data_IF_373520210687
#
_entry.id   IF_373520210687
#
_cell.length_a   1.000
_cell.length_b   1.000
_cell.length_c   1.000
_cell.angle_alpha   90.00
_cell.angle_beta   90.00
_cell.angle_gamma   90.00
#
_symmetry.space_group_name_H-M   'P 1'
#
loop_
_entity.id
_entity.type
_entity.pdbx_description
1 polymer ?
#
# COMPACT_ATOMS: atom_id res chain seq x y z
N UNK A 1 5.87 -13.13 14.48
CA UNK A 1 5.05 -11.53 14.41
C UNK A 1 4.13 -11.67 13.36
N UNK A 2 2.47 -10.83 14.73
CA UNK A 2 1.62 -10.87 13.65
C UNK A 2 1.29 -9.98 12.64
N UNK A 3 1.10 -9.96 11.61
CA UNK A 3 0.71 -8.71 10.73
C UNK A 3 -0.69 -8.66 10.10
N UNK A 4 -1.14 -7.23 9.94
CA UNK A 4 -2.12 -7.09 9.78
C UNK A 4 -2.02 -6.38 8.18
N UNK A 5 -2.42 -6.95 7.47
CA UNK A 5 -2.52 -6.06 6.18
C UNK A 5 -3.76 -5.24 4.86
N UNK A 6 -3.90 -4.42 4.87
CA UNK A 6 -5.08 -3.49 3.65
C UNK A 6 -4.29 -2.26 3.15
N UNK A 7 -5.56 -2.72 2.07
CA UNK A 7 -5.22 -1.32 0.96
C UNK A 7 -6.95 -0.81 0.42
N UNK A 8 -6.94 0.30 -0.43
CA UNK A 8 -7.85 1.10 -1.14
C UNK A 8 -8.60 1.30 -0.19
N UNK A 9 -8.97 1.63 0.76
CA UNK A 9 -9.92 2.04 1.92
C UNK A 9 -10.61 3.65 1.48
N UNK A 10 -10.11 4.29 0.61
CA UNK A 10 -10.63 4.94 0.38
C UNK A 10 -11.60 5.73 1.13
N UNK A 11 -11.29 6.10 2.44
CA UNK A 11 -11.99 6.58 3.32
C UNK A 11 -12.95 6.00 4.37
N UNK A 12 -13.28 4.79 3.72
CA UNK A 12 -14.28 3.55 4.65
C UNK A 12 -13.46 3.08 6.10
N UNK A 13 -13.15 4.36 7.23
CA UNK A 13 -12.21 3.40 8.26
C UNK A 13 -12.79 3.10 9.21
N UNK A 14 -14.73 3.43 9.22
CA UNK A 14 -15.59 2.87 10.34
C UNK A 14 -15.90 1.44 9.99
N UNK A 15 -15.66 0.90 8.48
CA UNK A 15 -16.03 -0.04 7.58
C UNK A 15 -15.39 -1.24 7.65
N UNK A 16 -13.91 -1.30 8.03
CA UNK A 16 -12.65 -2.18 8.06
C UNK A 16 -12.33 -2.59 9.55
N UNK A 17 -12.42 -3.77 10.36
CA UNK A 17 -12.48 -4.28 11.21
C UNK A 17 -11.02 -4.75 11.45
N UNK A 18 -10.17 -4.06 12.04
CA UNK A 18 -8.33 -4.55 11.71
C UNK A 18 -8.41 -4.83 13.33
N UNK A 19 -7.92 -6.25 13.46
CA UNK A 19 -7.81 -7.16 14.75
C UNK A 19 -6.46 -6.69 15.54
N UNK A 20 -6.23 -6.86 16.25
CA UNK A 20 -4.96 -7.10 17.20
C UNK A 20 -4.13 -7.82 16.36
N UNK A 21 -3.16 -6.88 16.01
CA UNK A 21 -1.34 -7.30 15.58
C UNK A 21 -0.31 -6.40 16.03
N UNK A 22 1.21 -7.32 15.53
CA UNK A 22 2.03 -6.17 16.17
C UNK A 22 2.10 -5.16 15.53
N UNK A 23 2.05 -5.55 13.60
CA UNK A 23 2.15 -4.57 12.78
C UNK A 23 1.20 -4.23 11.83
N UNK A 24 0.49 -3.42 11.49
CA UNK A 24 -0.63 -2.83 10.31
C UNK A 24 0.13 -2.53 9.36
N UNK A 25 -0.01 -2.78 8.00
CA UNK A 25 1.22 -2.51 6.91
C UNK A 25 -0.32 -1.84 6.16
N UNK A 26 -0.22 -0.34 5.40
CA UNK A 26 -1.70 -0.33 4.53
C UNK A 26 -1.17 0.29 3.26
N UNK A 27 -1.28 -0.52 2.03
CA UNK A 27 -0.94 -0.45 0.62
C UNK A 27 -1.74 0.50 -0.33
N UNK A 28 -1.68 1.87 0.52
CA UNK A 28 -2.15 2.80 -0.30
C UNK A 28 -3.70 3.08 -0.51
N UNK A 29 -3.92 4.29 -1.22
CA UNK A 29 -5.35 4.85 -1.63
C UNK A 29 -6.13 4.85 -0.44
N UNK A 30 -5.38 5.87 0.63
CA UNK A 30 -6.01 6.28 1.85
C UNK A 30 -7.27 7.13 1.53
N UNK A 31 -6.83 8.28 1.14
CA UNK A 31 -7.97 9.02 0.82
C UNK A 31 -9.21 9.08 0.01
N UNK A 32 -10.52 9.76 0.71
CA UNK A 32 -12.06 9.40 0.25
C UNK A 32 -11.71 10.23 -1.39
N UNK A 33 -12.60 9.57 -2.43
CA UNK A 33 -12.66 9.67 -3.58
C UNK A 33 -12.72 11.12 -3.94
N UNK A 34 -14.24 11.41 -3.03
CA UNK A 34 -14.34 12.74 -3.07
C UNK A 34 -13.89 13.83 -2.61
N UNK A 35 -12.63 13.98 -2.47
CA UNK A 35 -12.00 14.78 -1.90
C UNK A 35 -10.27 14.52 -2.39
N UNK A 36 -9.96 13.70 -2.96
CA UNK A 36 -8.64 13.51 -3.62
C UNK A 36 -7.96 14.36 -4.41
N UNK A 37 -8.41 15.57 -5.03
CA UNK A 37 -7.82 16.37 -5.71
C UNK A 37 -7.91 17.64 -5.05
N UNK A 38 -8.40 17.08 -3.75
CA UNK A 38 -8.60 18.95 -2.99
C UNK A 38 -7.86 18.84 -1.73
N UNK A 39 -6.56 19.28 -2.00
CA UNK A 39 -5.64 19.22 -0.96
C UNK A 39 -5.80 19.78 0.28
N UNK A 40 -6.20 20.70 0.64
CA UNK A 40 -6.42 21.19 1.87
C UNK A 40 -7.27 20.65 2.59
N UNK A 41 -8.50 19.93 1.54
CA UNK A 41 -9.46 18.87 2.33
C UNK A 41 -9.05 17.62 2.49
N UNK A 42 -8.10 17.17 1.93
CA UNK A 42 -6.89 15.57 1.75
C UNK A 42 -6.22 16.10 3.56
N UNK A 43 -5.75 16.81 3.76
CA UNK A 43 -4.39 17.53 5.03
C UNK A 43 -5.52 17.26 5.93
N UNK A 44 -6.85 17.93 5.77
CA UNK A 44 -7.69 17.90 7.40
C UNK A 44 -8.34 17.09 7.04
N UNK A 45 -8.56 15.91 6.62
CA UNK A 45 -8.97 14.75 6.74
C UNK A 45 -7.85 13.78 7.45
N UNK A 46 -6.48 14.11 7.11
CA UNK A 46 -5.62 12.65 7.46
C UNK A 46 -5.69 13.13 8.98
N UNK A 47 -5.70 14.91 9.27
CA UNK A 47 -5.60 15.22 10.64
C UNK A 47 -6.76 14.87 11.42
N UNK A 48 -7.94 14.71 11.18
CA UNK A 48 -9.47 14.87 11.68
C UNK A 48 -10.41 13.72 11.80
N UNK A 49 -9.74 12.96 10.77
CA UNK A 49 -10.48 10.96 10.43
C UNK A 49 -9.61 10.67 10.47
N UNK A 50 -8.07 10.35 10.07
CA UNK A 50 -7.05 9.42 9.42
C UNK A 50 -6.52 8.82 11.00
N UNK A 51 -5.98 10.04 11.20
CA UNK A 51 -4.65 9.98 12.58
C UNK A 51 -5.89 9.25 13.86
N UNK A 52 -7.12 9.87 14.01
CA UNK A 52 -7.40 9.41 14.99
C UNK A 52 -8.03 8.00 15.09
N UNK A 53 -8.36 7.63 14.11
CA UNK A 53 -8.75 6.35 13.63
C UNK A 53 -7.51 5.39 14.00
N UNK A 54 -6.32 5.67 13.18
CA UNK A 54 -5.02 5.40 13.42
C UNK A 54 -4.88 5.11 15.15
N UNK A 55 -5.14 5.96 15.85
CA UNK A 55 -4.83 6.21 17.52
C UNK A 55 -5.79 5.29 17.99
N UNK A 56 -7.25 4.73 17.52
CA UNK A 56 -7.84 3.84 17.91
C UNK A 56 -7.66 2.37 17.85
N UNK A 57 -6.79 2.14 16.66
CA UNK A 57 -6.55 0.65 16.21
C UNK A 57 -5.46 0.08 17.43
N UNK A 58 -5.63 -1.60 17.42
CA UNK A 58 -5.40 -2.11 18.45
C UNK A 58 -3.92 -3.20 17.96
N UNK A 59 -2.66 -2.18 17.50
CA UNK A 59 -1.74 -2.88 16.83
C UNK A 59 -0.59 -1.76 17.60
N UNK A 60 0.28 -2.39 17.70
CA UNK A 60 1.49 -1.78 18.28
C UNK A 60 2.17 -0.60 17.69
N UNK A 61 2.33 -0.81 16.01
CA UNK A 61 2.88 -0.22 14.91
C UNK A 61 1.89 0.02 13.62
N UNK A 62 2.01 1.17 13.11
CA UNK A 62 1.34 1.28 11.69
C UNK A 62 2.30 1.72 10.29
N UNK A 63 2.62 0.52 9.55
CA UNK A 63 3.46 1.33 8.27
C UNK A 63 2.46 1.57 7.59
N UNK A 64 2.54 2.90 6.46
CA UNK A 64 1.64 2.74 4.91
C UNK A 64 2.06 3.56 4.30
N UNK A 65 2.09 3.55 2.64
CA UNK A 65 3.03 4.00 1.84
C UNK A 65 1.17 4.91 1.02
N UNK A 66 1.04 5.60 0.56
CA UNK A 66 -0.11 6.31 -0.88
C UNK A 66 0.14 4.95 -1.78
N UNK A 67 -0.94 5.32 -2.29
CA UNK A 67 -1.97 4.83 -3.31
C UNK A 67 -1.90 6.06 -5.17
N UNK A 68 -2.46 5.88 -6.04
CA UNK A 68 -2.48 6.69 -7.19
C UNK A 68 -3.41 7.38 -6.81
N UNK A 69 -5.03 7.47 -5.64
CA UNK A 69 -6.03 8.39 -5.14
C UNK A 69 -5.38 9.43 -4.33
N UNK A 70 -4.15 9.44 -3.73
CA UNK A 70 -3.47 10.03 -2.83
C UNK A 70 -2.32 11.09 -3.16
N UNK A 71 -3.26 12.39 -4.29
CA UNK A 71 -2.15 13.28 -4.19
C UNK A 71 -1.95 14.29 -3.80
N UNK A 72 -2.37 14.10 -2.59
CA UNK A 72 -1.98 15.44 -1.86
C UNK A 72 -0.41 14.36 -0.75
N UNK A 73 -0.13 13.68 -0.90
CA UNK A 73 0.93 12.64 -0.66
C UNK A 73 2.02 12.80 -1.87
N UNK A 74 2.09 13.20 -2.85
CA UNK A 74 2.71 13.14 -3.81
C UNK A 74 3.13 14.69 -4.23
N UNK A 75 2.22 15.55 -3.67
CA UNK A 75 2.27 17.23 -3.69
C UNK A 75 3.33 17.69 -2.73
N UNK A 76 4.67 17.08 -2.95
CA UNK A 76 5.35 18.19 -1.35
C UNK A 76 5.95 19.17 -1.57
N UNK A 77 5.72 20.18 -2.74
CA UNK A 77 5.32 21.73 -2.49
C UNK A 77 3.97 22.26 -2.00
N UNK A 78 3.29 21.69 -1.98
CA UNK A 78 2.22 21.81 -0.60
C UNK A 78 2.80 22.09 0.36
N UNK A 79 2.63 24.03 1.40
CA UNK A 79 2.68 23.97 2.57
C UNK A 79 2.51 22.83 3.72
N UNK A 80 0.85 22.22 3.83
CA UNK A 80 0.70 21.57 4.26
C UNK A 80 1.52 20.27 4.51
N UNK A 81 1.99 19.59 3.46
CA UNK A 81 2.14 18.25 3.58
C UNK A 81 3.71 18.62 4.87
N UNK A 82 4.45 19.82 4.95
CA UNK A 82 5.29 19.47 5.94
C UNK A 82 4.86 19.22 7.41
N UNK A 83 3.29 19.65 7.57
CA UNK A 83 2.30 19.54 8.78
C UNK A 83 1.78 18.26 8.94
N UNK A 84 1.49 17.55 7.42
CA UNK A 84 1.26 15.88 7.49
C UNK A 84 2.83 15.12 8.27
N UNK A 85 3.57 15.60 7.84
CA UNK A 85 4.89 14.58 8.22
C UNK A 85 4.64 14.85 9.89
N UNK A 86 4.55 15.93 9.77
CA UNK A 86 4.53 16.38 11.61
C UNK A 86 3.61 15.85 12.57
N UNK A 87 2.38 15.21 12.08
CA UNK A 87 1.21 14.23 12.50
C UNK A 87 1.64 13.07 12.99
N UNK A 88 2.50 12.68 11.85
CA UNK A 88 3.28 11.26 12.23
C UNK A 88 4.91 11.23 12.54
N UNK A 89 5.18 12.34 13.57
CA UNK A 89 6.65 12.25 14.29
C UNK A 89 6.91 11.59 15.41
N UNK A 90 5.69 11.20 16.07
CA UNK A 90 5.99 9.86 17.23
C UNK A 90 6.36 8.69 16.99
N UNK A 91 6.41 8.36 15.73
CA UNK A 91 7.18 6.82 15.49
C UNK A 91 6.33 6.13 15.55
N UNK A 92 4.98 5.98 15.65
CA UNK A 92 4.32 4.84 16.04
C UNK A 92 3.51 4.87 14.80
N UNK A 93 3.10 5.91 13.77
CA UNK A 93 2.93 6.05 12.40
C UNK A 93 3.75 6.01 11.41
N UNK A 94 3.75 5.37 10.51
CA UNK A 94 5.26 5.74 9.42
C UNK A 94 4.69 5.85 8.13
N UNK A 95 5.03 6.55 7.85
CA UNK A 95 5.07 7.05 6.11
C UNK A 95 6.23 6.57 5.46
N UNK A 96 6.13 5.30 4.04
CA UNK A 96 7.14 4.92 3.15
C UNK A 96 7.08 5.74 2.24
N UNK A 97 8.05 6.11 1.96
CA UNK A 97 7.96 6.68 0.14
C UNK A 97 9.96 6.00 -0.38
N UNK A 98 10.08 5.16 -0.75
CA UNK A 98 10.98 4.25 -1.35
C UNK A 98 11.82 4.47 -0.48
N UNK A 99 11.50 3.98 0.53
CA UNK A 99 12.28 3.96 1.99
C UNK A 99 12.71 2.20 2.48
N UNK A 100 13.30 2.51 3.57
CA UNK A 100 13.42 1.04 4.27
C UNK A 100 12.79 1.13 5.40
N UNK A 101 12.58 0.64 6.29
CA UNK A 101 12.10 0.94 7.81
C UNK A 101 12.15 -0.64 8.29
N UNK A 102 12.44 -0.64 9.72
CA UNK A 102 12.84 -2.21 10.30
C UNK A 102 12.03 -1.33 12.07
N UNK A 103 10.35 -2.81 11.65
CA UNK A 103 9.79 -2.67 12.89
C UNK A 103 10.17 -3.63 13.82
N UNK A 104 10.33 -3.58 15.43
CA UNK A 104 10.64 -4.15 16.30
C UNK A 104 9.60 -3.90 17.13
N UNK A 105 9.14 -5.53 17.74
CA UNK A 105 7.85 -5.55 18.66
C UNK A 105 8.09 -5.43 19.76
N UNK A 106 7.14 -5.53 20.66
CA UNK A 106 7.54 -5.40 22.25
C UNK A 106 8.23 -6.90 22.39
N UNK A 107 8.42 -7.97 21.85
CA UNK A 107 8.59 -9.64 22.06
C UNK A 107 10.24 -9.33 21.27
N UNK A 108 10.92 -8.34 20.88
CA UNK A 108 11.98 -8.06 20.23
C UNK A 108 12.15 -8.97 19.02
N UNK A 109 10.79 -9.18 18.19
CA UNK A 109 11.24 -10.00 16.36
C UNK A 109 11.15 -8.56 16.00
N UNK A 110 11.71 -9.04 14.45
CA UNK A 110 12.11 -7.60 13.88
C UNK A 110 11.82 -7.98 12.93
N UNK A 111 10.84 -6.77 11.69
CA UNK A 111 10.79 -7.05 10.33
C UNK A 111 11.11 -6.08 9.74
N UNK A 112 11.72 -6.24 8.41
CA UNK A 112 12.63 -5.77 7.60
C UNK A 112 11.00 -4.67 6.08
N UNK A 113 10.65 -3.58 6.18
CA UNK A 113 9.43 -3.06 5.21
C UNK A 113 10.02 -1.82 4.31
N UNK A 114 10.21 -2.44 2.76
CA UNK A 114 10.55 -1.70 1.80
C UNK A 114 8.91 -0.87 1.04
N UNK A 115 8.63 0.30 1.74
CA UNK A 115 7.37 0.80 1.21
C UNK A 115 7.72 2.07 -0.10
N UNK A 116 7.31 1.79 -1.10
CA UNK A 116 6.90 2.16 -2.21
C UNK A 116 5.35 2.91 -2.85
N UNK A 117 4.93 3.41 -3.07
CA UNK A 117 4.11 4.27 -3.93
C UNK A 117 3.42 3.85 -5.29
N UNK A 118 5.00 3.77 -6.35
CA UNK A 118 4.44 4.08 -7.64
C UNK A 118 3.71 3.08 -8.41
N UNK A 119 3.04 3.10 -9.28
CA UNK A 119 2.18 2.10 -10.38
C UNK A 119 2.78 2.88 -11.75
N UNK A 120 2.51 1.83 -12.32
CA UNK A 120 2.77 2.35 -14.33
C UNK A 120 1.59 2.91 -14.52
N UNK A 121 1.65 3.70 -15.57
CA UNK A 121 0.76 4.84 -16.21
C UNK A 121 -0.75 4.07 -17.06
N UNK A 122 -1.74 4.61 -16.21
CA UNK A 122 -3.05 4.03 -16.99
C UNK A 122 -3.91 5.27 -16.84
N UNK A 123 -3.73 6.50 -16.58
CA UNK A 123 -4.16 7.78 -16.41
C UNK A 123 -3.48 8.95 -16.07
N UNK A 124 -4.61 9.99 -15.41
CA UNK A 124 -3.67 10.56 -14.91
C UNK A 124 -3.98 10.84 -13.44
N UNK A 125 -3.13 9.98 -12.40
CA UNK A 125 -3.36 10.05 -11.42
C UNK A 125 -2.22 10.40 -10.63
N UNK A 126 -1.98 10.41 -9.59
CA UNK A 126 -0.64 10.57 -8.50
C UNK A 126 0.06 9.18 -8.93
N UNK A 127 1.63 9.69 -8.23
CA UNK A 127 2.40 7.97 -8.33
C UNK A 127 2.80 7.62 -9.67
N UNK A 128 2.60 8.18 -10.41
CA UNK A 128 2.44 7.05 -12.10
C UNK A 128 3.72 7.74 -12.95
N UNK A 129 4.39 6.52 -13.21
CA UNK A 129 5.66 6.80 -13.86
C UNK A 129 5.14 5.51 -14.69
N UNK A 130 6.00 5.75 -15.93
CA UNK A 130 6.29 4.94 -17.18
C UNK A 130 7.50 3.67 -16.73
N UNK A 131 7.20 3.16 -17.42
CA UNK A 131 8.01 1.12 -16.79
C UNK A 131 9.30 1.38 -16.78
N UNK A 132 9.84 2.67 -17.83
CA UNK A 132 11.07 2.50 -17.33
C UNK A 132 11.48 3.53 -16.56
N UNK A 133 10.81 4.42 -16.23
CA UNK A 133 11.50 4.92 -14.30
C UNK A 133 10.94 3.99 -13.78
N UNK A 134 10.08 3.47 -13.70
CA UNK A 134 9.80 2.21 -12.27
C UNK A 134 11.15 1.31 -12.52
N UNK A 135 11.60 1.20 -13.49
CA UNK A 135 13.04 0.14 -13.11
C UNK A 135 13.86 0.94 -12.78
N UNK A 136 14.12 1.63 -12.56
CA UNK A 136 14.81 3.10 -11.79
C UNK A 136 14.88 3.16 -10.51
N UNK A 137 13.42 3.41 -10.14
CA UNK A 137 12.78 3.36 -8.94
C UNK A 137 12.66 1.62 -8.37
N UNK A 138 12.29 0.75 -8.60
CA UNK A 138 12.31 -0.60 -8.26
C UNK A 138 13.84 -0.87 -8.20
N UNK A 139 15.15 -0.86 -8.77
CA UNK A 139 16.31 -1.32 -8.61
C UNK A 139 16.62 -0.79 -7.46
N UNK A 140 16.41 0.60 -6.44
CA UNK A 140 16.61 0.58 -4.97
C UNK A 140 16.01 0.20 -4.34
N UNK A 141 15.23 -0.64 -4.24
CA UNK A 141 14.33 -1.88 -3.41
C UNK A 141 15.79 -2.86 -2.49
N UNK A 142 16.23 -2.92 -1.42
CA UNK A 142 17.33 -3.85 -0.83
C UNK A 142 16.75 -5.22 -1.39
N UNK A 143 17.98 -5.84 -1.38
CA UNK A 143 17.46 -7.55 -1.21
C UNK A 143 17.20 -8.44 0.31
N UNK A 144 16.12 -9.20 -0.05
CA UNK A 144 15.97 -10.04 1.15
C UNK A 144 15.30 -9.37 2.00
N UNK A 145 14.37 -7.75 1.36
CA UNK A 145 13.35 -7.35 3.11
C UNK A 145 12.22 -8.26 3.06
N UNK A 146 12.11 -8.33 4.46
CA UNK A 146 10.68 -9.32 4.76
C UNK A 146 9.26 -8.71 3.94
N UNK A 147 8.74 -7.53 3.72
CA UNK A 147 8.31 -7.55 3.68
C UNK A 147 8.19 -5.83 1.94
N UNK A 148 8.02 -6.18 1.00
CA UNK A 148 8.08 -5.30 -0.01
C UNK A 148 6.87 -4.46 0.23
N UNK A 149 5.59 -3.44 0.21
CA UNK A 149 5.21 -3.25 0.48
C UNK A 149 4.73 -1.96 -0.91
N UNK A 150 3.65 -2.25 -1.88
CA UNK A 150 3.46 -1.60 -2.88
C UNK A 150 2.76 -1.30 -3.38
N UNK A 151 1.81 -0.20 -4.01
CA UNK A 151 0.98 0.22 -4.45
C UNK A 151 0.41 -0.95 -5.71
N UNK A 152 0.52 -1.02 -6.83
CA UNK A 152 0.64 -1.97 -7.85
C UNK A 152 1.35 -3.47 -7.67
N UNK A 153 0.77 -4.22 -8.18
CA UNK A 153 0.77 -5.70 -8.37
C UNK A 153 2.31 -5.89 -9.52
N UNK A 154 2.69 -6.68 -9.46
CA UNK A 154 4.10 -7.35 -10.21
C UNK A 154 3.38 -8.50 -11.07
N UNK A 155 3.92 -8.22 -11.97
CA UNK A 155 3.05 -8.33 -13.84
C UNK A 155 3.23 -10.18 -13.55
N UNK A 156 1.69 -10.44 -13.89
CA UNK A 156 2.27 -12.00 -14.11
C UNK A 156 1.73 -13.09 -12.98
N UNK A 157 1.21 -12.04 -11.65
CA UNK A 157 0.98 -12.63 -10.28
C UNK A 157 -0.02 -11.54 -9.59
N UNK A 158 -1.22 -12.07 -9.45
CA UNK A 158 -2.73 -11.29 -8.38
C UNK A 158 -2.70 -9.98 -9.31
N UNK A 159 -2.41 -10.04 -10.77
CA UNK A 159 -2.84 -9.14 -11.75
C UNK A 159 -3.76 -9.37 -12.42
N UNK A 160 -4.33 -9.87 -12.53
CA UNK A 160 -4.88 -10.47 -13.75
C UNK A 160 -6.78 -9.84 -13.93
N UNK A 161 -7.36 -9.04 -14.55
CA UNK A 161 -8.64 -8.59 -14.17
C UNK A 161 -9.51 -10.04 -14.19
N UNK A 162 -10.46 -9.82 -13.63
CA UNK A 162 -11.63 -10.42 -13.20
C UNK A 162 -12.94 -10.41 -13.50
N UNK A 163 -13.36 -9.18 -13.13
CA UNK A 163 -14.22 -7.98 -14.04
C UNK A 163 -14.49 -8.39 -15.49
N UNK A 164 -15.68 -8.48 -15.98
CA UNK A 164 -16.35 -8.55 -17.42
C UNK A 164 -15.84 -6.96 -17.62
N UNK A 165 -15.45 -6.72 -18.30
CA UNK A 165 -15.43 -5.85 -19.38
C UNK A 165 -13.81 -5.54 -20.76
N UNK A 166 -13.31 -4.29 -20.91
CA UNK A 166 -12.08 -4.55 -22.24
C UNK A 166 -11.30 -5.23 -21.54
N UNK A 167 -10.92 -5.12 -20.26
CA UNK A 167 -9.34 -5.78 -19.95
C UNK A 167 -10.02 -7.41 -18.64
N UNK A 168 -10.87 -7.53 -18.95
CA UNK A 168 -11.26 -9.09 -18.81
C UNK A 168 -10.47 -9.71 -19.28
N UNK A 169 -9.39 -10.64 -18.32
CA UNK A 169 -8.19 -11.89 -18.64
C UNK A 169 -6.91 -11.22 -18.39
N UNK A 170 -6.99 -9.70 -18.49
CA UNK A 170 -5.44 -9.29 -19.21
C UNK A 170 -4.74 -8.96 -17.96
N UNK A 171 -3.33 -9.58 -17.84
CA UNK A 171 -2.43 -8.95 -16.78
C UNK A 171 -2.05 -7.42 -17.04
N UNK A 172 -2.36 -6.75 -16.18
CA UNK A 172 -1.85 -5.40 -15.66
C UNK A 172 -1.01 -4.71 -15.26
N UNK A 173 -0.46 -5.88 -14.12
CA UNK A 173 1.00 -5.24 -13.04
C UNK A 173 1.94 -4.93 -13.75
N UNK A 174 3.08 -3.96 -13.24
CA UNK A 174 4.04 -3.96 -13.47
C UNK A 174 5.03 -4.46 -14.08
N UNK A 175 5.39 -4.85 -15.27
CA UNK A 175 6.64 -5.69 -15.42
C UNK A 175 8.19 -5.41 -14.57
N UNK A 176 8.35 -3.75 -14.91
CA UNK A 176 9.21 -3.50 -14.11
C UNK A 176 9.69 -4.27 -12.38
N UNK A 177 8.32 -3.87 -11.66
CA UNK A 177 8.22 -4.80 -10.08
C UNK A 177 8.36 -6.09 -10.05
N UNK A 178 7.37 -6.64 -11.39
CA UNK A 178 7.91 -8.29 -11.36
C UNK A 178 9.51 -8.85 -11.55
N UNK A 179 10.26 -7.94 -12.46
CA UNK A 179 11.70 -7.83 -12.57
C UNK A 179 12.52 -7.70 -11.15
N UNK A 180 11.87 -6.55 -10.24
CA UNK A 180 12.81 -6.08 -9.48
C UNK A 180 12.39 -7.07 -8.31
N UNK A 181 11.06 -8.11 -8.00
CA UNK A 181 10.78 -8.92 -7.04
C UNK A 181 11.72 -10.00 -7.60
N UNK A 182 12.04 -10.53 -8.67
CA UNK A 182 12.64 -11.84 -8.66
C UNK A 182 14.19 -11.16 -8.99
N UNK A 183 14.74 -10.09 -8.80
CA UNK A 183 15.74 -9.66 -8.57
C UNK A 183 15.91 -9.99 -7.06
N UNK A 184 15.66 -8.94 -6.01
CA UNK A 184 15.39 -8.59 -4.81
C UNK A 184 15.17 -9.55 -3.87
N UNK A 185 14.03 -10.76 -3.97
CA UNK A 185 13.68 -11.46 -3.54
C UNK A 185 13.36 -10.87 -2.02
N UNK A 186 12.23 -10.40 -1.78
CA UNK A 186 11.54 -10.14 -0.91
C UNK A 186 10.69 -11.44 -0.13
N UNK A 187 10.10 -11.31 0.80
CA UNK A 187 9.75 -12.85 1.18
C UNK A 187 7.89 -12.44 0.84
N UNK A 188 7.73 -11.34 1.22
CA UNK A 188 6.07 -11.03 0.62
C UNK A 188 6.15 -10.00 0.18
N UNK A 189 5.62 -9.60 -1.10
CA UNK A 189 4.73 -8.56 -1.64
C UNK A 189 3.12 -8.56 -1.39
N UNK A 190 3.28 -7.32 -0.86
CA UNK A 190 1.40 -6.87 -0.17
C UNK A 190 1.68 -5.55 -1.00
N UNK A 191 0.14 -5.81 -2.00
CA UNK A 191 -0.43 -4.77 -2.66
C UNK A 191 -1.52 -4.02 -2.86
N UNK A 192 -2.05 -3.40 -3.44
CA UNK A 192 -3.43 -3.01 -3.72
C UNK A 192 -4.21 -2.63 -5.19
N UNK A 193 -4.26 -1.62 -5.04
CA UNK A 193 -4.94 -0.98 -6.47
C UNK A 193 -5.90 -1.97 -7.49
N UNK A 194 -6.12 -2.86 -7.44
CA UNK A 194 -6.21 -4.15 -8.21
C UNK A 194 -7.41 -4.65 -8.04
N UNK A 195 -8.68 -3.96 -7.69
CA UNK A 195 -9.96 -4.34 -7.16
C UNK A 195 -10.45 -5.86 -7.11
N UNK A 196 -10.40 -6.03 -8.55
CA UNK A 196 -11.00 -7.13 -9.66
C UNK A 196 -10.05 -8.35 -9.44
N UNK A 197 -9.21 -8.30 -8.80
CA UNK A 197 -7.90 -9.31 -8.80
C UNK A 197 -8.75 -10.35 -8.22
N UNK A 198 -7.56 -11.64 -8.16
CA UNK A 198 -7.44 -12.59 -7.08
C UNK A 198 -7.10 -12.19 -5.90
N UNK A 199 -7.83 -11.93 -4.59
CA UNK A 199 -7.45 -12.24 -3.41
C UNK A 199 -6.85 -13.02 -2.54
N UNK A 200 -6.70 -14.37 -3.47
CA UNK A 200 -5.56 -15.90 -2.64
C UNK A 200 -4.46 -15.10 -3.20
N UNK A 201 -3.28 -16.00 -2.13
CA UNK A 201 -2.24 -15.57 -2.24
C UNK A 201 -1.89 -16.06 -3.41
N UNK A 202 -0.94 -15.67 -4.42
CA UNK A 202 0.00 -16.61 -5.20
C UNK A 202 1.82 -16.14 -4.95
N UNK A 203 2.47 -16.61 -6.07
CA UNK A 203 3.90 -16.59 -5.72
C UNK A 203 4.34 -16.39 -7.03
N UNK A 204 5.47 -15.76 -6.72
CA UNK A 204 6.82 -15.13 -7.74
C UNK A 204 8.05 -16.07 -7.51
N UNK A 205 8.12 -16.67 -8.08
CA UNK A 205 9.69 -17.50 -7.15
C UNK A 205 9.61 -17.91 -6.47
N UNK A 206 10.04 -17.37 -5.29
CA UNK A 206 9.68 -17.82 -3.53
C UNK A 206 9.71 -16.91 -2.61
N UNK A 207 9.01 -15.82 -3.25
CA UNK A 207 7.85 -14.16 -2.72
C UNK A 207 6.59 -14.69 -3.12
N UNK A 208 5.93 -14.96 -1.86
CA UNK A 208 4.29 -14.45 -2.02
C UNK A 208 4.54 -13.11 -1.94
N UNK A 209 2.83 -13.22 -2.55
CA UNK A 209 2.23 -11.83 -3.22
C UNK A 209 0.76 -11.81 -2.99
N UNK A 210 0.02 -11.04 -1.84
CA UNK A 210 -1.04 -10.22 -1.68
C UNK A 210 -1.45 -9.18 -2.03
N UNK A 211 -2.95 -9.54 -2.75
CA UNK A 211 -3.56 -8.20 -2.78
C UNK A 211 -4.10 -8.03 -1.71
N UNK A 212 -4.08 -7.14 -1.08
CA UNK A 212 -4.65 -6.68 0.35
C UNK A 212 -5.93 -5.27 -0.15
N UNK A 213 -6.50 -5.14 -1.03
CA UNK A 213 -7.28 -4.18 -1.37
C UNK A 213 -8.48 -4.75 -0.76
N UNK A 214 -9.64 -3.72 0.32
CA UNK A 214 -10.67 -4.43 1.11
C UNK A 214 -11.53 -4.25 0.12
N UNK A 215 -11.91 -3.61 -1.20
CA UNK A 215 -12.97 -3.18 -1.90
C UNK A 215 -12.74 -3.91 -3.34
N UNK A 216 -14.07 -4.13 -3.81
CA UNK A 216 -14.43 -4.25 -5.17
C UNK A 216 -14.39 -3.28 -6.02
N UNK A 217 -14.95 -3.62 -7.33
CA UNK A 217 -14.87 -2.54 -8.25
C UNK A 217 -15.72 -1.68 -8.14
N UNK A 218 -17.05 -2.07 -7.48
CA UNK A 218 -18.19 -0.97 -6.77
C UNK A 218 -17.91 0.35 -5.56
N UNK A 219 -16.93 0.03 -5.14
CA UNK A 219 -15.84 0.79 -3.94
C UNK A 219 -16.72 0.14 -3.06
N UNK A 220 -17.40 -0.74 -2.46
CA UNK A 220 -17.66 -1.61 -1.13
C UNK A 220 -16.76 -2.48 -0.47
N UNK A 221 -16.93 -2.40 0.73
CA UNK A 221 -16.11 -2.97 1.57
C UNK A 221 -16.54 -4.13 1.46
N UNK A 222 -15.40 -5.38 0.85
CA UNK A 222 -16.35 -6.96 0.88
C UNK A 222 -15.10 -8.06 1.08
N UNK A 223 -13.72 -7.49 0.97
CA UNK A 223 -12.72 -8.29 1.73
C UNK A 223 -12.04 -7.94 3.35
N UNK A 224 -12.22 -8.63 3.42
CA UNK A 224 -11.58 -8.99 5.09
C UNK A 224 -10.04 -8.24 4.91
N UNK A 225 -9.32 -7.82 6.12
CA UNK A 225 -8.04 -7.43 6.35
C UNK A 225 -6.87 -8.63 6.42
N UNK A 226 -6.30 -8.85 5.64
CA UNK A 226 -5.74 -9.61 5.59
C UNK A 226 -4.62 -10.17 6.73
N UNK A 227 -4.43 -10.90 7.39
CA UNK A 227 -3.95 -11.60 8.64
C UNK A 227 -3.14 -12.76 8.44
N UNK A 228 -1.70 -12.35 8.70
CA UNK A 228 -0.71 -13.83 8.91
C UNK A 228 0.46 -13.52 9.84
N UNK A 229 1.30 -14.56 9.75
CA UNK A 229 2.67 -14.64 11.00
C UNK A 229 3.39 -14.58 10.27
N UNK A 230 4.65 -13.57 10.19
CA UNK A 230 6.10 -13.57 9.58
C UNK A 230 6.70 -14.37 10.64
#
# INVERSE_FOLDING_TARGET
MKICAISDMHGNLQDIDIPEADLLVIAGDLIPLSIQSYLKQSYKWFKQKFLPWLQSLPVEQVVFIAGNHDKFLEDKSNPDFKYFLDLFSDGKYIYLEDKLYTFTNKKGETCTIYGTPYSDIFGYWSFMESEQTLTKIFSKIPENVDILLTHTAPYGVSDIILQEGFYSGQHIGSTALADAVKEKKPKYVIHGHLHSTNHEPETLGDTTVYNVSVKDESYKVVYKPLVFDL
#
